data_IF_563348756406
#
_entry.id   IF_563348756406
#
_cell.length_a   1.000
_cell.length_b   1.000
_cell.length_c   1.000
_cell.angle_alpha   90.00
_cell.angle_beta   90.00
_cell.angle_gamma   90.00
#
_symmetry.space_group_name_H-M   'P 1'
#
loop_
_entity.id
_entity.type
_entity.pdbx_description
1 polymer ?
#
# COMPACT_ATOMS: atom_id res chain seq x y z
N UNK A 1 16.89 5.11 -52.06
CA UNK A 1 15.85 4.69 -51.65
C UNK A 1 15.05 5.93 -51.17
N UNK A 2 14.55 6.91 -51.54
CA UNK A 2 13.85 8.34 -50.91
C UNK A 2 12.64 7.84 -50.88
N UNK A 3 12.18 8.22 -49.73
CA UNK A 3 10.92 8.12 -48.51
C UNK A 3 10.10 9.31 -48.96
N UNK A 4 9.20 9.53 -49.70
CA UNK A 4 8.33 10.63 -49.87
C UNK A 4 7.85 10.65 -48.33
N UNK A 5 8.02 11.99 -47.71
CA UNK A 5 7.18 12.36 -46.50
C UNK A 5 5.94 12.64 -46.84
N UNK A 6 5.59 12.91 -48.15
CA UNK A 6 4.00 13.87 -48.09
C UNK A 6 3.19 12.59 -48.69
N UNK A 7 2.76 11.59 -48.22
CA UNK A 7 2.18 10.11 -48.21
C UNK A 7 0.22 10.60 -47.79
N UNK A 8 0.35 11.05 -49.36
CA UNK A 8 -1.42 11.13 -49.19
C UNK A 8 -2.12 9.64 -48.94
N UNK A 9 -1.25 8.57 -49.32
CA UNK A 9 -2.23 7.37 -49.22
C UNK A 9 -1.62 6.53 -48.31
N UNK A 10 -0.56 6.47 -47.23
CA UNK A 10 0.02 5.67 -46.56
C UNK A 10 0.37 5.98 -45.07
N UNK A 11 -0.24 6.07 -44.10
CA UNK A 11 0.22 6.61 -42.83
C UNK A 11 1.88 6.11 -42.53
N UNK A 12 2.36 7.17 -42.15
CA UNK A 12 3.77 6.98 -42.05
C UNK A 12 3.55 6.96 -40.41
N UNK A 13 4.01 6.37 -39.77
CA UNK A 13 4.30 7.37 -38.23
C UNK A 13 4.70 8.36 -37.63
N UNK A 14 6.00 9.09 -38.42
CA UNK A 14 6.58 9.99 -38.64
C UNK A 14 6.15 10.95 -39.50
N UNK A 15 4.90 11.20 -39.37
CA UNK A 15 3.89 12.58 -40.43
C UNK A 15 4.35 13.79 -39.56
N UNK A 16 4.96 14.56 -40.11
CA UNK A 16 5.03 16.18 -39.82
C UNK A 16 3.43 16.84 -39.57
N UNK A 17 2.99 16.78 -40.58
CA UNK A 17 1.63 17.22 -40.85
C UNK A 17 0.49 17.21 -39.03
N UNK A 18 1.22 16.37 -38.12
CA UNK A 18 0.62 16.71 -36.84
C UNK A 18 -1.06 15.66 -36.98
N UNK A 19 -1.44 15.41 -37.96
CA UNK A 19 -2.49 14.48 -37.84
C UNK A 19 -2.79 13.18 -37.46
N UNK A 20 -1.98 13.38 -36.12
CA UNK A 20 -2.25 11.64 -35.00
C UNK A 20 -3.15 11.53 -35.34
N UNK A 21 -4.33 10.58 -36.05
CA UNK A 21 -5.56 9.51 -35.83
C UNK A 21 -5.38 8.60 -34.59
N UNK A 22 -5.05 8.97 -33.41
CA UNK A 22 -4.95 7.99 -32.85
C UNK A 22 -5.58 9.28 -31.65
N UNK A 23 -7.04 9.42 -31.75
CA UNK A 23 -8.29 9.31 -30.16
C UNK A 23 -8.88 8.75 -29.41
N UNK A 24 -6.90 8.13 -28.92
CA UNK A 24 -6.82 7.18 -27.44
C UNK A 24 -6.13 8.06 -26.90
N UNK A 25 -7.25 8.95 -25.77
CA UNK A 25 -6.58 9.86 -24.92
C UNK A 25 -5.49 9.19 -23.98
N UNK A 26 -4.17 9.48 -24.85
CA UNK A 26 -2.97 8.92 -23.68
C UNK A 26 -3.08 8.54 -22.54
N UNK A 27 -3.83 7.65 -22.28
CA UNK A 27 -4.23 7.48 -20.94
C UNK A 27 -2.46 7.26 -19.73
N UNK A 28 -2.18 8.56 -19.14
CA UNK A 28 -0.48 8.76 -18.55
C UNK A 28 -0.68 7.18 -17.91
N UNK A 29 0.68 6.80 -17.85
CA UNK A 29 1.12 5.71 -17.28
C UNK A 29 0.82 5.70 -15.13
N UNK A 30 0.75 6.18 -14.70
CA UNK A 30 0.66 6.81 -13.23
C UNK A 30 -0.78 6.53 -13.16
N UNK A 31 -1.78 6.28 -14.32
CA UNK A 31 -3.22 6.12 -14.15
C UNK A 31 -3.45 4.73 -14.05
N UNK A 32 -2.53 4.35 -15.36
CA UNK A 32 -2.10 2.50 -14.87
C UNK A 32 -1.44 1.99 -14.13
N UNK A 33 -0.48 2.88 -13.42
CA UNK A 33 0.24 1.64 -12.51
C UNK A 33 -0.79 1.93 -10.94
N UNK A 34 -1.80 3.15 -11.16
CA UNK A 34 -2.60 2.86 -9.87
C UNK A 34 -3.88 2.32 -10.07
N UNK A 35 -4.17 1.52 -11.22
CA UNK A 35 -5.26 0.84 -11.43
C UNK A 35 -4.84 -0.64 -11.03
N UNK A 36 -3.56 -1.04 -11.88
CA UNK A 36 -3.14 -2.48 -11.30
C UNK A 36 -2.99 -2.25 -10.26
N UNK A 37 -2.17 -0.91 -9.15
CA UNK A 37 -1.97 -0.93 -7.80
C UNK A 37 -3.37 -1.24 -7.21
N UNK A 38 -4.95 -0.67 -7.35
CA UNK A 38 -5.65 -1.29 -6.72
C UNK A 38 -6.38 -2.61 -7.04
N UNK A 39 -5.87 -3.05 -8.36
CA UNK A 39 -6.62 -4.42 -8.47
C UNK A 39 -5.81 -5.46 -7.98
N UNK A 40 -4.10 -5.43 -7.35
CA UNK A 40 -3.95 -5.93 -6.65
C UNK A 40 -3.61 -6.15 -5.55
N UNK A 41 -3.97 -4.98 -5.05
CA UNK A 41 -3.83 -4.36 -3.06
C UNK A 41 -5.75 -4.81 -2.67
N UNK A 42 -6.30 -4.26 -3.59
CA UNK A 42 -8.03 -4.87 -3.39
C UNK A 42 -8.72 -6.03 -4.48
N UNK A 43 -8.96 -5.46 -5.26
CA UNK A 43 -10.03 -6.45 -5.80
C UNK A 43 -9.54 -7.61 -6.19
N UNK A 44 -7.78 -8.22 -6.35
CA UNK A 44 -7.73 -9.73 -6.26
C UNK A 44 -8.03 -10.23 -4.42
N UNK A 45 -7.46 -9.81 -3.69
CA UNK A 45 -7.77 -10.33 -2.59
C UNK A 45 -9.01 -10.04 -1.96
N UNK A 46 -9.89 -9.07 -2.78
CA UNK A 46 -11.12 -9.39 -2.08
C UNK A 46 -11.90 -10.45 -2.65
N UNK A 47 -12.06 -10.65 -4.06
CA UNK A 47 -12.51 -11.69 -4.64
C UNK A 47 -11.95 -13.52 -4.58
N UNK A 48 -10.45 -13.35 -4.00
CA UNK A 48 -10.25 -14.90 -3.64
C UNK A 48 -10.41 -14.36 -1.78
N UNK A 49 -11.25 -14.04 -1.40
CA UNK A 49 -11.85 -13.75 0.07
C UNK A 49 -10.44 -14.10 0.99
N UNK A 50 -9.63 -13.02 0.51
CA UNK A 50 -8.27 -13.33 1.50
C UNK A 50 -8.42 -11.83 2.58
N UNK A 51 -9.40 -11.85 3.85
CA UNK A 51 -9.48 -11.11 4.50
C UNK A 51 -8.50 -10.32 5.04
N UNK A 52 -7.41 -11.15 5.81
CA UNK A 52 -6.10 -11.45 6.34
C UNK A 52 -5.34 -10.29 5.56
N UNK A 53 -4.86 -10.03 3.99
CA UNK A 53 -4.19 -9.43 3.66
C UNK A 53 -4.90 -7.89 2.99
N UNK A 54 -6.39 -7.93 3.07
CA UNK A 54 -7.32 -7.03 2.83
C UNK A 54 -6.66 -6.08 4.14
N UNK A 55 -7.19 -6.51 5.23
CA UNK A 55 -6.57 -5.61 6.52
C UNK A 55 -5.14 -5.09 6.62
N UNK A 56 -4.42 -5.74 6.27
CA UNK A 56 -2.63 -5.80 6.25
C UNK A 56 -2.83 -4.30 5.29
N UNK A 57 -3.40 -4.72 4.47
CA UNK A 57 -3.17 -3.67 3.21
C UNK A 57 -3.51 -1.91 3.57
N UNK A 58 -5.11 -2.44 4.43
CA UNK A 58 -5.59 -1.11 4.71
C UNK A 58 -5.09 0.86 4.57
N UNK A 59 -3.56 -0.04 4.99
CA UNK A 59 -2.80 1.60 5.04
C UNK A 59 -2.29 2.29 4.07
N UNK A 60 -2.78 1.42 3.03
CA UNK A 60 -2.54 2.07 1.56
C UNK A 60 -3.79 2.75 0.89
N UNK A 61 -5.10 2.35 1.45
CA UNK A 61 -6.33 3.16 1.01
C UNK A 61 -6.20 4.46 1.03
N UNK A 62 -5.87 5.01 1.80
CA UNK A 62 -6.04 6.82 2.07
C UNK A 62 -5.18 7.75 0.73
N UNK A 63 -4.05 7.01 0.58
CA UNK A 63 -2.89 7.48 -0.58
C UNK A 63 -3.66 6.78 -1.78
N UNK A 64 -4.14 6.13 -1.80
CA UNK A 64 -4.84 5.47 -3.41
C UNK A 64 -6.15 6.52 -3.00
N UNK A 65 -6.81 7.05 -2.46
CA UNK A 65 -7.76 7.98 -2.67
C UNK A 65 -7.59 9.36 -3.32
N UNK A 66 -6.59 9.73 -2.27
CA UNK A 66 -5.85 11.17 -2.70
C UNK A 66 -5.16 11.14 -4.11
N UNK A 67 -4.64 10.18 -4.25
CA UNK A 67 -4.43 9.92 -6.05
C UNK A 67 -5.48 9.64 -6.64
N UNK A 68 -5.95 9.07 -6.83
CA UNK A 68 -7.65 8.71 -7.65
C UNK A 68 -8.54 10.46 -8.23
N UNK A 69 -8.45 10.86 -6.24
CA UNK A 69 -9.79 12.44 -6.78
C UNK A 69 -8.47 13.00 -7.22
N UNK A 70 -6.99 13.09 -6.91
CA UNK A 70 -6.33 14.22 -7.95
C UNK A 70 -6.08 14.02 -9.58
N UNK A 71 -6.22 12.10 -9.95
CA UNK A 71 -6.36 12.13 -11.59
C UNK A 71 -7.84 12.35 -11.83
N UNK A 72 -8.89 12.19 -10.93
CA UNK A 72 -10.18 12.14 -11.77
C UNK A 72 -10.59 13.49 -11.88
N UNK A 73 -10.03 14.77 -10.81
CA UNK A 73 -10.63 15.94 -11.29
C UNK A 73 -9.85 16.48 -12.81
N UNK A 74 -8.24 15.72 -13.09
CA UNK A 74 -7.74 16.65 -13.75
C UNK A 74 -8.03 15.63 -15.42
N UNK A 75 -8.54 14.12 -15.58
CA UNK A 75 -8.52 13.61 -16.25
C UNK A 75 -10.50 13.23 -16.66
N UNK A 76 -11.04 13.75 -15.57
CA UNK A 76 -12.86 12.88 -15.87
C UNK A 76 -12.94 12.12 -16.55
N UNK A 77 -12.13 10.51 -16.53
CA UNK A 77 -12.24 9.17 -16.63
C UNK A 77 -13.32 8.92 -16.06
N UNK A 78 -14.39 7.88 -16.32
CA UNK A 78 -15.05 7.13 -16.05
C UNK A 78 -14.50 6.24 -15.17
N UNK A 79 -14.02 5.33 -15.63
CA UNK A 79 -12.90 4.20 -15.54
C UNK A 79 -12.37 4.59 -13.80
N UNK A 80 -11.81 5.36 -13.56
CA UNK A 80 -11.54 6.20 -12.66
C UNK A 80 -12.70 6.69 -11.45
N UNK A 81 -14.32 7.01 -11.87
CA UNK A 81 -14.94 6.99 -10.86
C UNK A 81 -15.46 5.72 -10.43
N UNK A 82 -15.64 4.30 -11.22
CA UNK A 82 -15.34 2.98 -10.86
C UNK A 82 -14.97 2.97 -10.01
N UNK A 83 -13.41 3.57 -9.91
CA UNK A 83 -12.48 2.79 -8.86
C UNK A 83 -12.66 3.59 -7.88
N UNK A 84 -13.46 4.75 -7.38
CA UNK A 84 -13.34 5.26 -6.87
C UNK A 84 -14.51 4.56 -6.13
N UNK A 85 -15.55 4.46 -6.86
CA UNK A 85 -16.65 3.62 -5.82
C UNK A 85 -16.54 2.18 -5.50
N UNK A 86 -15.64 1.39 -5.92
CA UNK A 86 -15.27 0.18 -6.01
C UNK A 86 -14.19 0.69 -4.08
N UNK A 87 -13.35 1.04 -4.62
CA UNK A 87 -12.95 2.22 -2.85
C UNK A 87 -13.53 2.16 -1.82
N UNK A 88 -14.64 3.16 -2.15
CA UNK A 88 -15.68 3.39 -1.33
C UNK A 88 -16.35 2.24 -0.74
N UNK A 89 -16.57 1.15 -1.42
CA UNK A 89 -17.48 -0.04 -1.23
C UNK A 89 -16.47 -1.11 -0.45
N UNK A 90 -15.50 -1.13 -0.83
CA UNK A 90 -14.58 -2.11 0.12
C UNK A 90 -14.11 -1.23 1.20
N UNK A 91 -14.44 0.03 1.71
CA UNK A 91 -13.78 0.61 2.94
C UNK A 91 -15.53 0.37 3.78
N UNK A 92 -16.33 0.32 3.35
CA UNK A 92 -17.59 -0.04 3.99
C UNK A 92 -17.43 -1.47 4.19
N UNK A 93 -17.46 -2.30 3.77
CA UNK A 93 -17.24 -3.77 3.74
C UNK A 93 -15.92 -4.17 4.72
N UNK A 94 -15.09 -3.46 4.65
CA UNK A 94 -14.06 -3.79 5.81
C UNK A 94 -14.84 -3.43 6.93
N UNK A 95 -15.48 -2.53 7.26
CA UNK A 95 -15.80 -2.08 8.90
C UNK A 95 -17.19 -3.21 9.12
N UNK A 96 -18.02 -3.32 8.29
CA UNK A 96 -18.76 -4.49 8.48
C UNK A 96 -18.15 -5.61 8.72
N UNK A 97 -17.57 -6.39 7.99
CA UNK A 97 -16.48 -7.20 8.18
C UNK A 97 -15.52 -6.91 9.97
N UNK A 98 -15.12 -6.39 10.05
CA UNK A 98 -14.28 -6.40 11.71
C UNK A 98 -15.83 -6.13 12.63
N UNK A 99 -16.75 -5.27 12.01
CA UNK A 99 -17.87 -5.20 13.26
C UNK A 99 -18.59 -6.88 13.50
N UNK A 100 -18.70 -7.45 12.55
CA UNK A 100 -19.22 -8.88 12.39
C UNK A 100 -17.96 -10.21 13.46
N UNK A 101 -16.86 -9.49 13.33
CA UNK A 101 -15.80 -10.07 13.64
C UNK A 101 -15.73 -10.11 15.53
N UNK A 102 -16.13 -8.79 15.98
CA UNK A 102 -15.81 -8.00 17.03
C UNK A 102 -16.98 -9.13 18.18
N UNK A 103 -18.26 -8.57 17.17
CA UNK A 103 -19.39 -9.28 17.72
C UNK A 103 -19.23 -10.80 17.95
N UNK A 104 -18.95 -11.23 16.99
CA UNK A 104 -18.75 -12.70 17.04
C UNK A 104 -17.67 -13.24 18.26
N UNK A 105 -17.10 -12.70 18.29
CA UNK A 105 -16.07 -12.98 19.25
C UNK A 105 -16.19 -12.54 20.61
N UNK A 106 -17.79 -11.55 20.96
CA UNK A 106 -18.21 -11.06 22.09
C UNK A 106 -19.08 -12.44 22.65
N UNK A 107 -19.81 -12.81 21.33
CA UNK A 107 -21.11 -13.48 21.19
C UNK A 107 -20.28 -15.34 22.37
N UNK A 108 -19.33 -15.30 21.60
CA UNK A 108 -18.52 -16.90 21.51
C UNK A 108 -17.83 -16.92 22.85
N UNK A 109 -17.13 -15.76 23.87
CA UNK A 109 -16.49 -15.72 24.69
C UNK A 109 -17.45 -15.42 26.02
N UNK A 110 -18.86 -15.31 25.68
CA UNK A 110 -19.73 -14.97 27.39
C UNK A 110 -20.13 -16.20 27.51
N UNK A 111 -19.70 -16.95 28.30
CA UNK A 111 -20.55 -18.26 28.46
C UNK A 111 -22.02 -17.90 29.55
N UNK A 112 -21.96 -16.78 30.05
CA UNK A 112 -22.83 -16.06 30.82
C UNK A 112 -23.79 -15.09 30.44
N UNK A 113 -24.90 -15.01 30.23
CA UNK A 113 -25.88 -13.71 29.71
C UNK A 113 -25.11 -12.49 30.40
N UNK A 114 -25.04 -11.70 29.65
CA UNK A 114 -25.26 -10.48 29.85
C UNK A 114 -25.23 -9.48 28.67
N UNK A 115 -26.59 -8.86 29.16
CA UNK A 115 -26.44 -7.53 27.80
C UNK A 115 -25.47 -6.58 27.88
N UNK A 116 -24.58 -6.68 26.74
CA UNK A 116 -23.42 -5.69 26.48
C UNK A 116 -24.02 -4.59 25.70
N UNK A 117 -23.99 -3.23 26.12
CA UNK A 117 -24.12 -1.94 25.59
C UNK A 117 -22.71 -1.67 24.79
N UNK A 118 -22.46 -1.78 23.79
CA UNK A 118 -21.44 -1.10 22.76
C UNK A 118 -21.57 0.45 22.57
N UNK A 119 -20.79 0.92 23.10
CA UNK A 119 -20.13 2.16 22.75
C UNK A 119 -19.38 2.47 21.68
N UNK A 120 -19.90 3.41 20.76
CA UNK A 120 -19.26 3.17 19.61
C UNK A 120 -18.50 4.93 19.85
N UNK A 121 -16.81 4.77 20.03
CA UNK A 121 -15.83 5.89 20.10
C UNK A 121 -14.82 5.95 18.96
N UNK A 122 -14.90 7.44 18.63
CA UNK A 122 -13.66 7.52 17.29
C UNK A 122 -12.33 7.17 17.98
N UNK A 123 -12.16 6.32 16.50
CA UNK A 123 -10.80 5.64 16.26
C UNK A 123 -9.85 6.83 16.41
N UNK A 124 -8.93 6.93 17.10
CA UNK A 124 -7.63 7.17 17.30
C UNK A 124 -6.69 6.47 15.96
N UNK A 125 -6.08 7.00 14.76
CA UNK A 125 -5.32 6.19 14.12
C UNK A 125 -4.07 6.39 14.54
N UNK A 126 -3.38 5.50 14.49
CA UNK A 126 -1.66 6.02 13.98
C UNK A 126 -1.32 6.27 12.68
N UNK A 127 -0.18 7.13 12.22
CA UNK A 127 0.20 6.68 10.70
C UNK A 127 0.67 5.94 10.22
N UNK A 128 0.38 5.33 8.88
CA UNK A 128 0.66 4.28 8.73
C UNK A 128 2.24 3.56 8.88
N UNK A 129 3.09 4.68 8.85
CA UNK A 129 4.76 3.99 9.13
C UNK A 129 4.89 3.45 10.38
N UNK A 130 4.22 3.94 11.42
CA UNK A 130 4.20 3.44 12.83
C UNK A 130 3.31 1.93 12.86
N UNK A 131 1.71 2.06 12.23
CA UNK A 131 1.14 1.02 12.43
C UNK A 131 1.71 -0.07 11.98
N UNK A 132 2.44 0.03 10.92
CA UNK A 132 3.43 -1.34 10.09
C UNK A 132 4.67 -1.25 11.03
N UNK A 133 5.06 -0.87 11.52
CA UNK A 133 6.12 -0.80 12.55
C UNK A 133 5.93 -1.58 13.95
N UNK A 134 4.84 -1.56 14.13
CA UNK A 134 4.03 -2.08 15.20
C UNK A 134 3.48 -3.39 15.02
N UNK A 135 3.30 -3.86 13.55
CA UNK A 135 2.99 -4.72 12.92
C UNK A 135 3.67 -5.73 12.61
N UNK A 136 5.65 -5.49 12.26
CA UNK A 136 6.44 -6.20 12.33
C UNK A 136 7.05 -6.63 13.24
N UNK A 137 7.74 -5.26 14.49
CA UNK A 137 8.21 -5.45 15.83
C UNK A 137 7.45 -5.54 17.25
N UNK A 138 6.14 -5.39 16.98
CA UNK A 138 5.22 -5.02 18.10
C UNK A 138 5.60 -3.02 18.57
N UNK A 139 4.56 -3.01 19.52
CA UNK A 139 4.60 -1.94 19.98
C UNK A 139 5.82 -1.50 20.92
N UNK A 140 6.31 -0.74 21.03
CA UNK A 140 7.46 -0.50 21.66
C UNK A 140 6.97 -0.21 23.28
N UNK A 141 7.51 -1.09 24.59
CA UNK A 141 6.76 -0.53 26.04
C UNK A 141 7.47 0.68 26.27
N UNK A 142 6.42 1.31 26.68
CA UNK A 142 6.59 2.54 27.58
C UNK A 142 7.40 2.27 28.95
N UNK A 143 6.91 1.11 29.53
CA UNK A 143 7.53 0.62 31.04
C UNK A 143 8.72 0.26 30.67
N UNK A 144 9.25 0.23 29.77
CA UNK A 144 10.77 -0.34 29.71
C UNK A 144 11.59 0.92 28.63
N UNK A 145 10.64 2.04 28.50
CA UNK A 145 11.45 3.41 28.06
C UNK A 145 12.46 3.05 26.54
N UNK A 146 11.59 2.06 26.03
CA UNK A 146 11.66 1.57 24.78
C UNK A 146 10.77 2.81 23.64
N UNK A 147 11.50 3.21 22.63
CA UNK A 147 11.25 4.31 21.76
C UNK A 147 11.41 3.74 20.17
N UNK A 148 10.63 3.92 19.63
CA UNK A 148 10.58 3.94 17.78
C UNK A 148 11.93 4.01 17.08
N UNK A 149 12.67 2.97 16.56
CA UNK A 149 13.94 3.20 15.82
C UNK A 149 13.63 4.40 14.82
N UNK A 150 13.77 5.36 14.80
CA UNK A 150 13.67 6.18 13.60
C UNK A 150 14.09 5.75 12.28
N UNK A 151 15.71 4.96 12.23
CA UNK A 151 16.27 4.61 10.86
C UNK A 151 15.02 3.72 10.17
N UNK A 152 14.80 2.76 11.25
CA UNK A 152 13.42 1.76 10.34
C UNK A 152 12.10 2.53 9.66
N UNK A 153 12.09 3.28 10.61
CA UNK A 153 9.97 4.32 10.35
C UNK A 153 10.96 4.71 8.86
N UNK A 154 11.89 5.68 8.91
CA UNK A 154 12.45 6.43 7.50
C UNK A 154 12.37 5.38 6.05
N UNK A 155 13.02 4.32 6.85
CA UNK A 155 12.82 2.88 5.33
C UNK A 155 11.63 2.49 4.87
N UNK A 156 10.47 2.34 6.15
CA UNK A 156 9.14 2.26 5.83
C UNK A 156 8.32 2.99 5.04
N UNK A 157 8.56 4.51 6.06
CA UNK A 157 8.50 5.48 4.71
C UNK A 157 8.86 5.53 3.76
N UNK A 158 10.06 5.29 3.01
CA UNK A 158 10.46 5.22 1.73
C UNK A 158 9.47 4.20 0.77
N UNK A 159 9.71 2.80 1.77
CA UNK A 159 9.12 1.69 1.12
C UNK A 159 7.78 2.24 0.62
N UNK A 160 6.65 2.61 1.70
CA UNK A 160 5.42 3.20 1.17
C UNK A 160 5.41 4.35 0.41
N UNK A 161 6.20 5.01 -0.71
CA UNK A 161 6.16 5.44 -1.83
C UNK A 161 6.15 4.59 -2.72
N UNK A 162 6.95 3.07 -2.86
CA UNK A 162 7.49 3.16 -4.58
C UNK A 162 5.81 2.20 -4.46
N UNK A 163 6.34 2.12 -6.07
CA UNK A 163 5.02 1.60 -6.88
C UNK A 163 5.10 -0.16 -6.42
N UNK A 164 3.76 -0.58 -6.26
CA UNK A 164 3.72 -2.14 -6.33
C UNK A 164 3.77 -3.09 -4.94
N UNK A 165 4.04 -2.04 -4.06
CA UNK A 165 4.41 -2.54 -2.44
C UNK A 165 3.09 -3.08 -1.63
N UNK A 166 3.33 -4.27 -0.83
CA UNK A 166 2.41 -4.34 -0.30
C UNK A 166 2.84 -4.99 1.39
N UNK A 167 1.70 -5.39 2.10
CA UNK A 167 2.70 -5.12 3.46
C UNK A 167 3.32 -6.25 3.51
N UNK A 168 3.15 -7.12 2.98
CA UNK A 168 4.22 -8.38 3.11
C UNK A 168 5.31 -8.22 2.63
N UNK A 169 5.42 -7.44 1.05
CA UNK A 169 7.02 -7.04 0.47
C UNK A 169 7.81 -6.09 1.52
N UNK A 170 7.36 -5.52 2.29
CA UNK A 170 7.73 -4.03 2.75
C UNK A 170 8.18 -5.37 4.26
N UNK A 171 7.49 -5.81 5.22
CA UNK A 171 7.94 -6.88 6.21
C UNK A 171 9.24 -7.87 5.83
N UNK A 172 9.29 -8.25 4.38
CA UNK A 172 10.04 -8.94 4.00
C UNK A 172 11.78 -8.39 3.77
N UNK A 173 11.34 -6.96 3.06
CA UNK A 173 12.55 -6.41 2.57
C UNK A 173 13.29 -5.67 4.34
N UNK A 174 11.94 -5.47 5.36
CA UNK A 174 12.52 -4.47 6.58
C UNK A 174 13.77 -5.98 7.42
N UNK A 175 13.04 -7.19 7.56
CA UNK A 175 13.89 -8.25 7.96
C UNK A 175 15.20 -8.82 7.75
N UNK A 176 15.49 -8.62 6.20
CA UNK A 176 16.40 -9.02 5.47
C UNK A 176 17.38 -7.81 5.62
N UNK A 177 17.58 -6.56 5.58
CA UNK A 177 18.12 -5.09 6.05
C UNK A 177 18.40 -5.48 7.19
N UNK A 178 17.93 -6.11 8.14
CA UNK A 178 18.13 -5.97 9.73
C UNK A 178 19.03 -7.15 10.16
N UNK A 179 18.69 -7.56 9.09
CA UNK A 179 19.35 -9.65 9.57
C UNK A 179 21.02 -9.01 9.21
N UNK A 180 21.24 -8.09 7.54
CA UNK A 180 22.73 -7.76 7.50
C UNK A 180 23.10 -6.93 8.21
N UNK A 181 22.56 -6.36 8.74
CA UNK A 181 23.20 -5.24 9.88
C UNK A 181 23.66 -5.99 10.75
N UNK A 182 23.38 -7.13 11.27
CA UNK A 182 23.93 -7.66 12.64
C UNK A 182 25.12 -8.43 12.37
N UNK A 183 25.03 -8.54 10.48
CA UNK A 183 25.98 -9.66 10.86
C UNK A 183 27.20 -8.93 10.36
N UNK A 184 27.92 -7.72 10.19
CA UNK A 184 28.92 -6.93 9.73
C UNK A 184 29.75 -6.47 10.96
N UNK A 185 28.99 -6.32 12.11
CA UNK A 185 29.32 -6.13 13.38
C UNK A 185 30.03 -6.89 13.94
N UNK A 186 29.88 -8.07 14.18
CA UNK A 186 30.98 -8.97 14.56
C UNK A 186 32.16 -9.63 13.82
N UNK A 187 32.75 -9.07 13.15
CA UNK A 187 33.98 -8.56 12.72
C UNK A 187 35.33 -8.20 12.78
N UNK A 188 34.72 -7.23 13.53
CA UNK A 188 35.93 -6.02 14.47
C UNK A 188 36.61 -6.06 15.73
N UNK A 189 36.48 -7.19 16.53
CA UNK A 189 37.40 -7.43 17.64
C UNK A 189 38.26 -8.52 17.23
N UNK A 190 39.35 -8.73 16.79
CA UNK A 190 40.28 -9.58 17.15
C UNK A 190 41.63 -8.76 17.19
N UNK A 191 41.69 -8.69 18.69
CA UNK A 191 43.09 -7.97 19.44
C UNK A 191 44.36 -7.95 18.96
N UNK A 192 45.07 -7.12 18.38
CA UNK A 192 47.02 -7.34 18.55
C UNK A 192 46.97 -7.02 19.94
N UNK A 193 47.45 -8.41 20.68
CA UNK A 193 47.89 -8.00 22.16
C UNK A 193 49.09 -9.05 21.89
N UNK A 194 50.51 -9.15 21.39
CA UNK A 194 51.14 -10.23 21.66
C UNK A 194 52.84 -9.46 21.80
N UNK A 195 53.27 -8.60 22.72
CA UNK A 195 54.87 -8.31 23.11
C UNK A 195 55.24 -8.99 23.05
N UNK A 196 56.61 -8.64 22.23
CA UNK A 196 58.26 -9.05 22.40
C UNK A 196 59.16 -8.00 21.92
#
# INVERSE_FOLDING_TARGET
MTQSLCGKNKVQPNNLLGKNDSMQKNIPQEIKSLKIKIMNIIILPLISRQWSQLYENRFFLEGIKIKLNHYYKLYKLEDLLLYKNIIHAFELMLNEHSQLTDLERQLYKTESGFTSIVYKTAMIKLKPEYELYDAIFGKPKRENNQIYNDSIIASIQYLLTRENMTFQKIKETIITNTNTNTNTNTNTNVTYLISK
#
